data_IF_561162276909
#
_entry.id   IF_561162276909
#
_cell.length_a   1.000
_cell.length_b   1.000
_cell.length_c   1.000
_cell.angle_alpha   90.00
_cell.angle_beta   90.00
_cell.angle_gamma   90.00
#
_symmetry.space_group_name_H-M   'P 1'
#
loop_
_entity.id
_entity.type
_entity.pdbx_description
1 polymer ?
#
# COMPACT_ATOMS: atom_id res chain seq x y z
N UNK A 1 14.90 19.63 30.26
CA UNK A 1 15.24 19.57 28.59
C UNK A 1 15.59 18.24 28.01
N UNK A 2 14.70 17.59 27.80
CA UNK A 2 14.87 15.87 26.94
C UNK A 2 15.34 16.28 25.42
N UNK A 3 16.71 15.75 25.37
CA UNK A 3 17.39 15.74 24.30
C UNK A 3 17.33 14.15 23.58
N UNK A 4 16.42 15.08 22.37
CA UNK A 4 16.39 13.46 21.46
C UNK A 4 16.88 13.08 21.08
N UNK A 5 17.89 11.38 21.39
CA UNK A 5 18.57 11.02 21.47
C UNK A 5 18.96 10.09 19.63
N UNK A 6 19.60 10.56 19.24
CA UNK A 6 19.73 10.60 17.53
C UNK A 6 19.77 8.56 17.32
N UNK A 7 20.22 8.00 18.50
CA UNK A 7 20.39 6.44 18.35
C UNK A 7 19.02 5.89 18.02
N UNK A 8 17.61 6.80 18.18
CA UNK A 8 16.32 5.80 18.58
C UNK A 8 15.36 6.13 16.92
N UNK A 9 16.57 6.70 15.99
CA UNK A 9 15.96 6.86 14.20
C UNK A 9 16.33 5.59 13.47
N UNK A 10 17.15 4.63 13.90
CA UNK A 10 17.58 3.44 13.08
C UNK A 10 16.70 2.52 13.24
N UNK A 11 15.84 2.14 14.17
CA UNK A 11 14.94 1.60 14.50
C UNK A 11 13.57 0.94 14.15
N UNK A 12 13.67 2.59 13.19
CA UNK A 12 11.98 2.72 12.09
C UNK A 12 12.55 2.42 10.46
N UNK A 13 13.84 2.59 9.99
CA UNK A 13 14.14 2.89 8.80
C UNK A 13 14.66 0.89 7.70
N UNK A 14 15.25 -0.35 9.45
CA UNK A 14 15.17 -1.70 8.63
C UNK A 14 14.18 -2.65 8.98
N UNK A 15 13.63 -3.17 7.73
CA UNK A 15 13.09 -3.97 7.47
C UNK A 15 11.37 -4.71 7.99
N UNK A 16 10.99 -2.90 7.81
CA UNK A 16 8.78 -3.16 8.37
C UNK A 16 8.75 -3.48 6.39
N UNK A 17 8.94 -3.40 5.88
CA UNK A 17 8.43 -4.16 4.41
C UNK A 17 7.76 -5.70 4.14
N UNK A 18 9.15 -6.58 4.46
CA UNK A 18 8.56 -8.00 4.82
C UNK A 18 7.97 -8.02 5.80
N UNK A 19 7.98 -7.72 6.83
CA UNK A 19 7.00 -7.74 7.76
C UNK A 19 5.11 -7.20 7.25
N UNK A 20 5.06 -6.27 6.69
CA UNK A 20 4.09 -5.65 6.29
C UNK A 20 3.33 -6.74 5.46
N UNK A 21 4.27 -7.34 4.11
CA UNK A 21 3.59 -8.43 3.78
C UNK A 21 3.52 -9.72 4.19
N UNK A 22 4.00 -10.13 4.78
CA UNK A 22 3.65 -11.33 5.89
C UNK A 22 2.22 -10.94 6.84
N UNK A 23 2.14 -9.64 7.67
CA UNK A 23 1.14 -9.16 8.13
C UNK A 23 -0.19 -9.26 7.79
N UNK A 24 -0.08 -8.90 6.10
CA UNK A 24 -1.07 -8.93 5.62
C UNK A 24 -1.38 -10.14 4.81
N UNK A 25 -0.21 -10.53 4.58
CA UNK A 25 -0.78 -12.36 4.46
C UNK A 25 -1.78 -12.86 5.41
N UNK A 26 -1.19 -13.01 6.80
CA UNK A 26 -1.53 -13.84 8.47
C UNK A 26 -2.93 -13.15 8.20
N UNK A 27 -3.39 -11.67 8.21
CA UNK A 27 -4.73 -11.03 8.20
C UNK A 27 -5.23 -11.96 7.36
N UNK A 28 -5.30 -11.61 5.86
CA UNK A 28 -5.90 -12.06 4.46
C UNK A 28 -6.49 -13.88 5.36
N UNK A 29 -5.43 -14.79 5.93
CA UNK A 29 -5.98 -15.90 6.06
C UNK A 29 -7.13 -16.20 7.18
N UNK A 30 -6.61 -15.39 8.15
CA UNK A 30 -7.53 -15.34 9.56
C UNK A 30 -8.71 -14.82 9.07
N UNK A 31 -8.91 -13.95 7.86
CA UNK A 31 -10.53 -13.58 7.12
C UNK A 31 -11.28 -14.08 6.03
N UNK A 32 -10.27 -15.20 5.80
CA UNK A 32 -10.65 -15.95 4.41
C UNK A 32 -10.66 -15.50 2.79
N UNK A 33 -9.88 -14.16 3.14
CA UNK A 33 -9.71 -13.32 1.81
C UNK A 33 -8.50 -13.67 0.91
N UNK A 34 -8.72 -13.36 -0.11
CA UNK A 34 -7.34 -14.39 -0.96
C UNK A 34 -6.62 -12.90 -1.42
N UNK A 35 -5.68 -12.84 -0.90
CA UNK A 35 -4.63 -11.75 -1.12
C UNK A 35 -3.18 -12.11 -1.82
N UNK A 36 -3.06 -11.82 -3.00
CA UNK A 36 -2.28 -11.76 -4.23
C UNK A 36 -1.27 -10.34 -4.31
N UNK A 37 -0.10 -10.53 -3.83
CA UNK A 37 1.13 -9.28 -4.27
C UNK A 37 1.79 -10.14 -5.28
N UNK A 38 1.71 -9.23 -6.24
CA UNK A 38 2.80 -9.50 -7.59
C UNK A 38 3.74 -8.36 -7.69
N UNK A 39 4.57 -8.04 -8.76
CA UNK A 39 5.38 -6.98 -8.89
C UNK A 39 5.00 -5.49 -9.51
N UNK A 40 3.43 -6.07 -10.74
CA UNK A 40 2.45 -4.83 -10.41
C UNK A 40 1.57 -5.09 -10.28
N UNK A 41 0.91 -5.95 -9.89
CA UNK A 41 -0.29 -5.95 -9.04
C UNK A 41 -1.01 -6.37 -7.68
N UNK A 42 -1.82 -5.68 -7.33
CA UNK A 42 -2.33 -5.96 -6.06
C UNK A 42 -3.72 -6.35 -6.04
N UNK A 43 -3.88 -7.64 -5.29
CA UNK A 43 -5.33 -8.39 -5.35
C UNK A 43 -5.72 -8.60 -3.70
N UNK A 44 -6.63 -8.03 -3.48
CA UNK A 44 -7.42 -8.46 -2.04
C UNK A 44 -9.12 -8.76 -1.77
N UNK A 45 -8.92 -9.57 -2.22
CA UNK A 45 -10.58 -10.29 -2.83
C UNK A 45 -10.70 -10.03 -4.11
N UNK A 46 -12.01 -9.40 -3.87
CA UNK A 46 -12.93 -8.34 -5.38
C UNK A 46 -11.94 -7.16 -5.48
N UNK A 47 -10.89 -6.48 -4.72
CA UNK A 47 -10.15 -5.41 -5.19
C UNK A 47 -8.96 -5.51 -5.76
N UNK A 48 -8.74 -5.04 -6.92
CA UNK A 48 -7.64 -4.89 -7.33
C UNK A 48 -7.18 -4.20 -8.40
N UNK A 49 -5.02 -4.09 -8.24
CA UNK A 49 -4.73 -2.78 -8.78
C UNK A 49 -3.61 -3.22 -9.38
N UNK A 50 -3.74 -2.60 -10.55
CA UNK A 50 -2.50 -3.29 -11.22
C UNK A 50 -1.55 -1.85 -11.76
N UNK A 51 -0.27 -1.65 -11.75
CA UNK A 51 0.58 -0.40 -12.36
C UNK A 51 1.20 -1.22 -13.49
N UNK A 52 0.72 -0.80 -14.67
CA UNK A 52 1.67 -1.37 -16.19
C UNK A 52 1.48 -0.17 -16.72
N UNK A 53 2.77 0.05 -17.98
CA UNK A 53 3.07 0.82 -18.15
C UNK A 53 2.79 2.80 -18.05
N UNK A 54 3.34 2.54 -17.07
CA UNK A 54 3.02 4.16 -16.19
C UNK A 54 1.67 4.56 -15.53
N UNK A 55 0.75 3.22 -16.03
CA UNK A 55 -0.87 3.59 -15.75
C UNK A 55 -1.41 3.01 -14.30
N UNK A 56 -1.57 3.27 -13.09
CA UNK A 56 -1.96 2.32 -12.00
C UNK A 56 -3.62 2.37 -12.59
N UNK A 57 -4.31 1.56 -12.91
CA UNK A 57 -5.33 0.48 -13.27
C UNK A 57 -6.12 0.10 -11.79
N UNK A 58 -7.37 0.71 -11.58
CA UNK A 58 -8.02 0.54 -10.08
C UNK A 58 -9.36 0.35 -10.78
N UNK A 59 -10.37 -0.04 -9.44
CA UNK A 59 -11.87 -0.27 -10.04
C UNK A 59 -12.30 0.78 -10.04
N UNK A 60 -11.83 2.15 -9.69
CA UNK A 60 -12.20 3.12 -9.99
C UNK A 60 -11.70 4.25 -10.95
N UNK A 61 -10.90 3.53 -12.11
CA UNK A 61 -10.66 4.29 -13.19
C UNK A 61 -8.73 3.98 -13.18
N UNK A 62 -7.91 4.36 -14.33
CA UNK A 62 -6.78 4.59 -14.16
C UNK A 62 -6.56 5.60 -14.36
N UNK A 63 -5.15 6.08 -13.54
CA UNK A 63 -4.51 6.97 -12.94
C UNK A 63 -3.02 6.77 -13.39
N UNK A 64 -2.04 8.04 -13.72
CA UNK A 64 -0.83 7.79 -14.09
C UNK A 64 -0.16 7.74 -12.56
N UNK A 65 1.29 6.86 -12.61
CA UNK A 65 1.94 6.11 -11.80
C UNK A 65 3.42 6.07 -12.51
N UNK A 66 4.14 6.13 -11.42
CA UNK A 66 6.01 5.50 -11.75
C UNK A 66 6.29 4.45 -11.30
N UNK A 67 7.06 4.06 -10.92
CA UNK A 67 7.32 2.51 -10.72
C UNK A 67 7.57 2.91 -9.43
N UNK A 68 8.56 4.29 -9.03
CA UNK A 68 8.64 4.13 -7.43
C UNK A 68 7.64 4.81 -6.84
N UNK A 69 6.31 5.51 -7.44
CA UNK A 69 5.20 5.86 -6.98
C UNK A 69 4.32 4.11 -6.49
N UNK A 70 4.50 3.36 -6.98
CA UNK A 70 3.77 2.57 -7.26
C UNK A 70 4.37 1.16 -6.04
N UNK A 71 5.68 1.15 -6.02
CA UNK A 71 6.53 0.63 -4.97
C UNK A 71 5.75 1.14 -3.60
N UNK A 72 5.91 2.02 -3.01
CA UNK A 72 5.12 3.27 -2.21
C UNK A 72 3.68 2.88 -2.02
N UNK A 73 3.14 3.38 -2.91
CA UNK A 73 1.67 2.79 -3.19
C UNK A 73 1.07 1.87 -2.48
N UNK A 74 2.26 0.19 -3.00
CA UNK A 74 1.88 -0.90 -2.37
C UNK A 74 2.15 -1.13 -1.28
N UNK A 75 2.86 -0.63 -0.61
CA UNK A 75 3.49 -0.81 0.49
C UNK A 75 2.07 -0.21 1.89
N UNK A 76 1.85 0.84 1.31
CA UNK A 76 0.43 1.68 1.83
C UNK A 76 -0.95 0.80 1.79
N UNK A 77 -1.09 0.57 0.82
CA UNK A 77 -2.34 -0.98 0.37
C UNK A 77 -2.18 -1.73 1.10
N UNK A 78 -0.99 -2.57 1.44
CA UNK A 78 -0.47 -3.89 2.11
C UNK A 78 -0.87 -3.25 3.91
N UNK A 79 -0.14 -2.29 3.77
CA UNK A 79 -0.21 -1.86 5.40
C UNK A 79 -1.54 -1.62 6.58
N UNK A 80 -2.32 -0.47 5.26
CA UNK A 80 -4.36 -0.29 5.34
C UNK A 80 -5.07 -1.70 5.44
N UNK A 81 -4.60 -2.81 4.62
CA UNK A 81 -4.94 -4.06 4.40
C UNK A 81 -4.38 -4.62 6.01
N UNK A 82 -3.25 -4.75 6.18
CA UNK A 82 -3.15 -5.56 7.40
C UNK A 82 -4.05 -5.04 8.70
N UNK A 83 -3.71 -3.20 8.73
CA UNK A 83 -4.45 -3.03 10.08
C UNK A 83 -6.01 -3.39 9.73
N UNK A 84 -6.46 -2.74 8.93
CA UNK A 84 -8.07 -2.80 9.28
C UNK A 84 -8.80 -3.52 8.77
N UNK A 85 -7.93 -4.79 7.41
CA UNK A 85 -8.64 -6.20 7.37
C UNK A 85 -9.68 -6.26 6.24
N UNK A 86 -10.03 -4.93 5.78
CA UNK A 86 -10.89 -4.83 4.36
C UNK A 86 -9.76 -3.99 3.29
N UNK A 87 -10.09 -4.12 1.98
CA UNK A 87 -9.16 -3.28 0.65
C UNK A 87 -10.23 -1.40 1.46
N UNK A 88 -9.30 -0.76 0.50
CA UNK A 88 -9.42 1.08 1.16
C UNK A 88 -10.85 0.65 -0.34
N UNK A 89 -11.78 2.03 0.12
CA UNK A 89 -12.49 2.41 -0.28
C UNK A 89 -12.04 3.94 -1.51
N UNK A 90 -12.91 4.08 -2.23
CA UNK A 90 -12.18 5.43 -3.09
C UNK A 90 -11.19 6.16 -2.69
N UNK A 91 -11.91 6.66 -1.81
CA UNK A 91 -11.19 8.09 -1.08
C UNK A 91 -10.00 7.73 -0.60
N UNK A 92 -9.76 6.58 0.61
CA UNK A 92 -9.02 5.71 1.40
C UNK A 92 -7.64 5.88 0.13
N UNK A 93 -8.30 5.00 -1.14
CA UNK A 93 -6.97 5.38 -2.42
C UNK A 93 -6.76 6.67 -2.95
N UNK A 94 -7.59 7.39 -3.23
CA UNK A 94 -7.23 8.53 -3.56
C UNK A 94 -6.42 9.49 -2.67
N UNK A 95 -6.48 9.45 -0.81
CA UNK A 95 -5.57 9.52 -0.13
C UNK A 95 -4.21 9.02 -0.14
N UNK A 96 -3.95 7.38 -0.57
CA UNK A 96 -2.70 6.80 -0.56
C UNK A 96 -2.03 6.86 -2.36
N UNK A 97 -2.93 7.27 -2.79
CA UNK A 97 -2.24 7.42 -4.38
C UNK A 97 -1.77 9.19 -4.18
N UNK A 98 -2.60 9.93 -3.35
CA UNK A 98 -1.82 11.27 -3.01
C UNK A 98 -0.32 11.24 -2.05
N UNK A 99 -0.73 10.57 -1.05
CA UNK A 99 0.81 10.20 -0.37
C UNK A 99 1.47 8.98 -0.59
N UNK A 100 1.73 8.74 -1.87
CA UNK A 100 2.53 8.11 -2.91
C UNK A 100 2.88 8.79 -3.70
N UNK A 101 1.99 9.59 -4.79
CA UNK A 101 2.52 10.22 -5.80
C UNK A 101 2.44 11.50 -5.77
N UNK A 102 2.57 12.49 -4.45
CA UNK A 102 2.39 14.12 -4.46
C UNK A 102 1.55 14.11 -5.20
N UNK A 103 0.70 14.06 -6.15
CA UNK A 103 -0.53 14.67 -7.33
C UNK A 103 -1.82 14.36 -6.57
N UNK A 104 -2.74 15.47 -6.17
CA UNK A 104 -3.86 15.27 -6.25
C UNK A 104 -4.79 14.08 -6.77
N UNK A 105 -5.29 13.36 -6.04
CA UNK A 105 -5.64 12.46 -6.39
C UNK A 105 -7.24 13.01 -7.60
N UNK A 106 -7.26 12.91 -8.93
CA UNK A 106 -8.34 12.77 -9.45
C UNK A 106 -9.25 11.23 -9.45
N UNK A 107 -9.64 10.38 -8.16
CA UNK A 107 -9.21 9.23 -8.45
C UNK A 107 -10.82 9.21 -7.92
#
# INVERSE_FOLDING_TARGET
MSVIDQRDKHRFGEDSTPNVAENARRKAASLGVELSVGEDRVKIGDFEVEARGGELRTPFGAYPIGQDEWEILKGLLLNFFASNGRPPDRRELADMYFAASGRPGQI
#
